data_IF_087028829477
#
_entry.id   IF_087028829477
#
_cell.length_a   1.000
_cell.length_b   1.000
_cell.length_c   1.000
_cell.angle_alpha   90.00
_cell.angle_beta   90.00
_cell.angle_gamma   90.00
#
_symmetry.space_group_name_H-M   'P 1'
#
loop_
_entity.id
_entity.type
_entity.pdbx_description
1 polymer ?
#
# COMPACT_ATOMS: atom_id res chain seq x y z
N UNK A 1 36.49 35.05 -40.96
CA UNK A 1 36.73 34.91 -39.43
C UNK A 1 35.85 34.65 -38.60
N UNK A 2 35.68 33.88 -37.58
CA UNK A 2 35.05 32.83 -36.60
C UNK A 2 33.78 33.63 -36.55
N UNK A 3 32.56 32.61 -36.69
CA UNK A 3 31.36 32.95 -35.54
C UNK A 3 31.20 32.01 -34.54
N UNK A 4 31.17 32.52 -33.46
CA UNK A 4 31.34 32.34 -32.27
C UNK A 4 30.07 32.33 -31.31
N UNK A 5 28.88 31.34 -31.61
CA UNK A 5 27.82 31.50 -30.79
C UNK A 5 28.21 31.18 -29.76
N UNK A 6 27.62 31.57 -28.59
CA UNK A 6 27.68 31.68 -27.23
C UNK A 6 26.57 30.64 -26.71
N UNK A 7 26.06 29.30 -26.65
CA UNK A 7 25.27 28.77 -25.63
C UNK A 7 25.44 29.08 -24.59
N UNK A 8 24.59 29.59 -23.47
CA UNK A 8 24.33 29.52 -22.40
C UNK A 8 23.43 29.42 -22.16
N UNK A 9 22.60 28.89 -20.54
CA UNK A 9 21.29 28.36 -19.91
C UNK A 9 20.09 27.65 -20.35
N UNK A 10 20.72 26.39 -20.38
CA UNK A 10 19.64 25.31 -20.14
C UNK A 10 19.92 24.12 -19.37
N UNK A 11 20.37 24.50 -18.02
CA UNK A 11 20.68 23.48 -17.05
C UNK A 11 20.43 24.10 -15.89
N UNK A 12 19.08 24.68 -15.66
CA UNK A 12 18.69 24.41 -14.01
C UNK A 12 16.96 24.16 -14.02
N UNK A 13 16.53 22.85 -14.42
CA UNK A 13 15.90 21.78 -14.55
C UNK A 13 15.97 20.27 -14.48
N UNK A 14 16.98 20.12 -13.86
CA UNK A 14 17.40 18.65 -13.03
C UNK A 14 17.73 18.37 -11.51
N UNK A 15 16.37 18.95 -10.63
CA UNK A 15 16.21 18.46 -9.41
C UNK A 15 14.99 18.09 -9.05
N UNK A 16 15.07 17.22 -10.06
CA UNK A 16 13.82 16.15 -9.14
C UNK A 16 13.82 14.60 -9.24
N UNK A 17 13.82 14.31 -7.87
CA UNK A 17 13.86 12.49 -7.52
C UNK A 17 15.47 12.12 -7.67
N UNK A 18 15.99 11.81 -6.63
CA UNK A 18 17.01 11.16 -5.93
C UNK A 18 16.32 10.42 -5.45
N UNK A 19 15.93 9.34 -6.07
CA UNK A 19 15.96 8.04 -5.21
C UNK A 19 16.57 7.62 -4.25
N UNK A 20 16.33 7.24 -2.82
CA UNK A 20 18.02 7.22 -2.36
C UNK A 20 18.56 6.04 -2.66
N UNK A 21 19.59 5.99 -2.97
CA UNK A 21 20.87 5.00 -3.38
C UNK A 21 21.56 5.40 -1.95
N UNK A 22 21.54 3.59 -1.38
CA UNK A 22 22.42 3.33 -0.48
C UNK A 22 23.91 3.13 -0.97
N UNK A 23 24.91 3.89 -0.97
CA UNK A 23 26.62 3.11 -0.96
C UNK A 23 27.07 2.24 0.00
N UNK A 24 27.46 1.54 -0.44
CA UNK A 24 28.28 0.56 0.79
C UNK A 24 29.49 -0.19 0.02
N UNK A 25 30.45 0.21 0.26
CA UNK A 25 31.86 -0.18 -0.61
C UNK A 25 32.01 0.50 -1.84
N UNK A 26 31.38 1.61 -1.93
CA UNK A 26 31.38 2.17 -3.62
C UNK A 26 30.30 1.83 -4.38
N UNK A 27 29.51 0.90 -3.46
CA UNK A 27 28.51 0.06 -5.10
C UNK A 27 26.79 0.60 -4.13
N UNK A 28 26.66 1.07 -5.16
CA UNK A 28 25.36 2.47 -5.13
C UNK A 28 23.85 1.27 -5.23
N UNK A 29 23.43 0.85 -4.24
CA UNK A 29 22.33 -0.12 -3.65
C UNK A 29 21.18 0.55 -4.15
N UNK A 30 20.36 -0.45 -4.70
CA UNK A 30 18.78 -0.15 -5.35
C UNK A 30 17.86 -1.27 -4.66
N UNK A 31 16.28 -0.56 -4.87
CA UNK A 31 15.30 -1.58 -4.25
C UNK A 31 15.49 -2.80 -4.91
N UNK A 32 16.29 -3.14 -6.05
CA UNK A 32 16.29 -4.70 -6.59
C UNK A 32 17.28 -5.44 -5.52
N UNK A 33 18.34 -4.57 -4.82
CA UNK A 33 19.95 -5.32 -3.95
C UNK A 33 18.58 -5.53 -3.25
N UNK A 34 18.32 -5.06 -2.04
CA UNK A 34 16.93 -4.96 -0.55
C UNK A 34 16.25 -6.11 -0.58
N UNK A 35 15.46 -6.46 -2.34
CA UNK A 35 14.71 -7.48 -2.80
C UNK A 35 15.50 -9.04 -2.84
N UNK A 36 16.57 -8.86 -3.57
CA UNK A 36 17.54 -10.36 -3.65
C UNK A 36 17.92 -10.25 -2.34
N UNK A 37 18.65 -9.91 -1.72
CA UNK A 37 19.18 -9.82 -0.26
C UNK A 37 18.29 -10.72 0.70
N UNK A 38 16.78 -10.36 0.66
CA UNK A 38 15.70 -10.96 1.51
C UNK A 38 15.00 -12.13 0.85
N UNK A 39 15.06 -12.46 -0.55
CA UNK A 39 14.81 -13.38 -1.05
C UNK A 39 16.00 -14.61 -0.90
N UNK A 40 17.34 -14.35 -0.72
CA UNK A 40 18.53 -15.33 -0.27
C UNK A 40 18.32 -15.50 1.42
N UNK A 41 17.93 -14.71 1.85
CA UNK A 41 17.59 -14.45 3.31
C UNK A 41 16.73 -15.66 3.97
N UNK A 42 15.68 -15.34 3.12
CA UNK A 42 14.56 -16.58 3.41
C UNK A 42 14.49 -17.62 2.80
N UNK A 43 15.74 -17.93 2.11
CA UNK A 43 15.85 -19.53 1.08
C UNK A 43 17.05 -19.88 1.82
N UNK A 44 17.41 -21.27 0.94
CA UNK A 44 18.64 -21.72 1.27
C UNK A 44 20.30 -21.55 0.83
N UNK A 45 19.82 -20.16 -0.05
CA UNK A 45 21.13 -19.37 -0.25
C UNK A 45 21.71 -20.13 -2.16
N UNK A 46 20.80 -20.20 -3.10
CA UNK A 46 21.08 -20.80 -3.91
C UNK A 46 22.32 -19.80 -5.00
N UNK A 47 23.03 -19.50 -5.80
CA UNK A 47 23.77 -18.78 -6.53
C UNK A 47 22.99 -18.62 -8.08
N UNK A 48 22.83 -17.13 -7.77
CA UNK A 48 22.01 -16.18 -8.90
C UNK A 48 22.82 -16.34 -10.44
N UNK A 49 24.32 -15.80 -9.95
CA UNK A 49 25.37 -15.96 -10.96
C UNK A 49 24.93 -14.18 -11.23
N UNK A 50 24.24 -13.23 -10.96
CA UNK A 50 23.95 -11.99 -12.03
C UNK A 50 24.86 -10.84 -11.51
N UNK A 51 24.43 -10.13 -11.86
CA UNK A 51 25.19 -8.80 -11.50
C UNK A 51 24.29 -8.23 -10.13
N UNK A 52 23.28 -8.55 -9.74
CA UNK A 52 23.00 -7.90 -8.62
C UNK A 52 23.28 -8.77 -7.60
N UNK A 53 23.63 -10.12 -7.48
CA UNK A 53 24.51 -10.97 -6.66
C UNK A 53 26.13 -10.77 -6.35
N UNK A 54 26.92 -9.88 -7.82
CA UNK A 54 28.57 -9.57 -7.64
C UNK A 54 27.92 -8.34 -6.72
N UNK A 55 27.15 -7.34 -7.03
CA UNK A 55 27.22 -6.19 -6.18
C UNK A 55 26.87 -6.48 -5.14
N UNK A 56 25.95 -7.09 -4.64
CA UNK A 56 25.75 -7.68 -3.35
C UNK A 56 26.99 -8.53 -2.57
N UNK A 57 28.27 -9.20 -3.09
CA UNK A 57 29.01 -9.83 -3.00
C UNK A 57 30.16 -8.66 -2.63
N UNK A 58 30.22 -7.79 -3.46
CA UNK A 58 31.44 -6.19 -3.39
C UNK A 58 31.03 -5.49 -2.61
N UNK A 59 29.63 -5.34 -2.39
CA UNK A 59 29.30 -5.00 -1.41
C UNK A 59 29.59 -5.46 0.28
N UNK A 60 29.93 -6.57 0.56
CA UNK A 60 29.82 -7.14 1.52
C UNK A 60 28.38 -7.76 2.53
N UNK A 61 27.23 -7.98 1.77
CA UNK A 61 26.10 -7.99 1.96
C UNK A 61 25.90 -9.41 2.17
N UNK A 62 26.89 -10.27 0.79
CA UNK A 62 26.75 -11.74 1.28
C UNK A 62 27.98 -12.05 1.02
N UNK A 63 28.51 -13.10 0.82
CA UNK A 63 29.41 -13.70 1.22
C UNK A 63 29.10 -15.61 0.68
N UNK A 64 30.27 -16.28 0.37
CA UNK A 64 30.22 -17.50 -0.48
C UNK A 64 31.05 -18.52 0.72
N UNK A 65 30.04 -19.46 0.61
CA UNK A 65 30.43 -20.52 1.42
C UNK A 65 30.50 -21.87 0.28
N UNK A 66 31.49 -22.39 0.65
CA UNK A 66 31.47 -24.01 0.16
C UNK A 66 31.59 -24.78 0.88
N UNK A 67 30.36 -25.71 0.33
CA UNK A 67 30.00 -26.83 1.15
C UNK A 67 30.90 -28.13 0.91
N UNK A 68 30.91 -29.09 1.83
CA UNK A 68 31.85 -29.92 1.62
C UNK A 68 31.40 -31.12 0.63
N UNK A 69 30.27 -30.87 -0.48
CA UNK A 69 29.95 -31.50 -1.31
C UNK A 69 30.75 -30.42 -2.63
N UNK A 70 31.71 -29.70 -2.20
CA UNK A 70 32.08 -28.69 -3.73
C UNK A 70 30.95 -27.69 -4.01
N UNK A 71 29.77 -27.44 -3.48
CA UNK A 71 28.73 -26.20 -4.11
C UNK A 71 28.84 -25.50 -3.19
N UNK A 72 28.82 -24.54 -3.81
CA UNK A 72 28.77 -22.93 -3.65
C UNK A 72 27.39 -22.70 -3.29
N UNK A 73 27.24 -21.63 -2.14
CA UNK A 73 25.76 -20.90 -1.15
C UNK A 73 26.38 -19.72 -0.63
N UNK A 74 25.35 -18.75 -1.20
CA UNK A 74 25.63 -17.54 -0.66
C UNK A 74 25.00 -17.45 0.85
N UNK A 75 25.30 -16.97 1.45
CA UNK A 75 25.36 -16.89 2.95
C UNK A 75 24.42 -15.17 3.32
N UNK A 76 23.96 -14.34 3.70
CA UNK A 76 23.91 -13.08 4.27
C UNK A 76 24.27 -12.69 5.32
N UNK A 77 25.35 -11.88 4.97
CA UNK A 77 26.30 -11.65 5.77
C UNK A 77 26.11 -10.55 7.45
N UNK A 78 26.54 -10.45 7.85
CA UNK A 78 25.83 -9.82 9.40
C UNK A 78 25.68 -8.05 9.21
N UNK A 79 26.39 -7.54 7.89
CA UNK A 79 26.14 -6.70 7.32
C UNK A 79 24.98 -6.46 6.54
N UNK A 80 24.98 -6.98 5.84
CA UNK A 80 23.58 -7.86 5.38
C UNK A 80 22.80 -7.80 5.82
N UNK A 81 22.45 -8.85 7.06
CA UNK A 81 20.93 -8.41 8.07
C UNK A 81 21.11 -6.76 8.74
N UNK A 82 22.18 -6.59 8.95
CA UNK A 82 22.34 -5.43 9.64
C UNK A 82 21.40 -3.90 8.19
N UNK A 83 21.38 -4.07 7.30
CA UNK A 83 21.43 -3.48 6.05
C UNK A 83 19.46 -3.69 5.57
N UNK A 84 19.44 -5.36 5.97
CA UNK A 84 17.70 -5.06 5.72
C UNK A 84 16.83 -4.86 7.04
N UNK A 85 17.50 -4.88 8.27
CA UNK A 85 17.06 -4.43 9.67
C UNK A 85 16.99 -2.44 9.13
N UNK A 86 17.71 -2.03 8.93
CA UNK A 86 17.57 -0.27 8.71
C UNK A 86 17.12 -0.10 7.56
N UNK A 87 17.13 -0.69 6.26
CA UNK A 87 15.74 -0.67 5.40
C UNK A 87 14.73 -1.08 6.01
N UNK A 88 14.48 -1.72 6.90
CA UNK A 88 12.99 -2.51 7.09
C UNK A 88 13.07 -1.20 8.21
N UNK A 89 13.88 -1.08 9.27
CA UNK A 89 13.81 0.25 9.89
C UNK A 89 12.78 1.70 9.55
N UNK A 90 13.65 1.99 8.85
CA UNK A 90 13.41 3.36 7.26
C UNK A 90 12.40 3.29 6.86
N UNK A 91 12.03 2.28 6.32
CA UNK A 91 10.58 1.76 6.06
C UNK A 91 9.24 1.95 7.40
N UNK A 92 9.35 1.44 8.13
CA UNK A 92 8.74 1.49 9.68
C UNK A 92 8.84 2.87 9.99
N UNK A 93 9.68 3.40 10.13
CA UNK A 93 9.78 4.81 9.99
C UNK A 93 9.42 5.98 9.54
N UNK A 94 9.22 5.97 8.20
CA UNK A 94 8.76 6.67 7.01
C UNK A 94 7.55 5.62 7.31
N UNK A 95 6.46 5.66 7.99
CA UNK A 95 5.32 5.60 7.89
C UNK A 95 4.66 6.72 6.93
N UNK A 96 4.10 5.97 5.81
CA UNK A 96 3.49 6.54 4.60
C UNK A 96 2.30 7.44 4.68
N UNK A 97 2.09 8.59 5.25
CA UNK A 97 0.66 9.11 5.60
C UNK A 97 -0.48 8.34 5.27
N UNK A 98 -0.06 7.74 4.17
CA UNK A 98 -1.43 6.48 3.59
C UNK A 98 -1.47 5.48 4.30
N UNK A 99 -0.30 5.00 4.71
CA UNK A 99 -0.18 3.73 5.28
C UNK A 99 -0.56 3.79 6.99
N UNK A 100 -0.38 4.81 7.22
CA UNK A 100 -0.91 5.28 8.96
C UNK A 100 -2.36 5.44 8.74
N UNK A 101 -2.84 6.20 7.77
CA UNK A 101 -4.38 6.36 8.29
C UNK A 101 -4.82 5.09 7.90
N UNK A 102 -4.35 4.25 6.57
CA UNK A 102 -5.10 2.87 6.70
C UNK A 102 -4.90 2.04 8.00
N UNK A 103 -3.83 2.52 8.37
CA UNK A 103 -3.59 1.58 9.60
C UNK A 103 -4.81 2.10 10.96
N UNK A 104 -5.15 3.31 11.09
CA UNK A 104 -6.09 4.14 12.08
C UNK A 104 -7.60 3.91 11.71
N UNK A 105 -7.89 3.77 10.51
CA UNK A 105 -9.22 3.64 9.76
C UNK A 105 -9.43 2.05 10.44
N UNK A 106 -8.38 0.77 9.97
CA UNK A 106 -8.82 -0.49 10.57
C UNK A 106 -9.17 -0.67 11.81
N UNK A 107 -8.25 0.14 12.56
CA UNK A 107 -8.69 0.16 13.66
C UNK A 107 -9.48 0.83 14.27
N UNK A 108 -10.38 1.82 13.95
CA UNK A 108 -11.15 2.27 14.22
C UNK A 108 -12.91 1.44 13.43
N UNK A 109 -12.65 0.74 13.08
CA UNK A 109 -13.36 -0.38 12.31
C UNK A 109 -12.94 -1.58 13.41
N UNK A 110 -12.11 -2.12 13.81
CA UNK A 110 -12.19 -3.26 14.26
C UNK A 110 -12.62 -2.77 16.08
N UNK A 111 -12.72 -1.63 16.74
CA UNK A 111 -13.09 -1.38 17.80
C UNK A 111 -14.46 -1.24 17.91
N UNK A 112 -15.65 -1.09 16.51
CA UNK A 112 -16.62 -1.07 16.21
C UNK A 112 -16.95 -2.67 16.29
N UNK A 113 -16.33 -3.59 16.26
CA UNK A 113 -16.75 -5.26 16.34
C UNK A 113 -16.56 -5.56 15.13
N UNK A 114 -16.15 -5.08 13.91
CA UNK A 114 -16.13 -5.64 12.62
C UNK A 114 -14.89 -6.60 12.12
N UNK A 115 -15.07 -7.11 11.64
CA UNK A 115 -13.73 -8.30 10.41
C UNK A 115 -12.85 -7.52 9.44
N UNK A 116 -11.98 -7.14 9.29
CA UNK A 116 -11.50 -5.96 8.62
C UNK A 116 -10.24 -6.95 8.02
N UNK A 117 -9.75 -6.73 6.41
CA UNK A 117 -8.84 -6.63 5.72
C UNK A 117 -7.88 -5.65 5.04
N UNK A 118 -6.71 -5.53 4.80
CA UNK A 118 -5.93 -4.78 4.29
C UNK A 118 -5.64 -5.35 2.88
N UNK A 119 -4.81 -4.56 1.64
CA UNK A 119 -4.60 -5.38 1.14
C UNK A 119 -5.44 -6.56 0.20
N UNK A 120 -6.85 -6.58 0.18
CA UNK A 120 -7.63 -7.38 -0.45
C UNK A 120 -7.40 -7.79 -1.79
N UNK A 121 -7.26 -8.20 -2.64
CA UNK A 121 -7.45 -8.62 -4.10
C UNK A 121 -9.05 -8.85 -4.13
N UNK A 122 -10.20 -8.05 -4.78
CA UNK A 122 -11.30 -8.19 -5.34
C UNK A 122 -11.24 -8.42 -6.73
N UNK A 123 -12.52 -8.70 -7.23
CA UNK A 123 -13.36 -8.39 -8.54
C UNK A 123 -14.40 -8.49 -8.82
N UNK A 124 -15.09 -7.15 -8.70
CA UNK A 124 -16.13 -6.96 -9.57
C UNK A 124 -16.77 -6.89 -10.62
N UNK A 125 -18.24 -7.15 -10.66
CA UNK A 125 -18.48 -6.78 -12.03
C UNK A 125 -19.35 -5.75 -11.75
N UNK A 126 -18.77 -4.80 -13.01
CA UNK A 126 -19.36 -3.50 -12.51
C UNK A 126 -19.96 -3.10 -14.03
N UNK A 127 -21.32 -2.46 -14.20
CA UNK A 127 -22.42 -2.26 -15.02
C UNK A 127 -22.46 -0.53 -14.77
N UNK A 128 -21.56 0.33 -16.56
CA UNK A 128 -21.80 1.25 -16.01
C UNK A 128 -23.12 1.95 -17.02
N UNK A 129 -23.60 2.99 -16.99
CA UNK A 129 -25.45 3.44 -17.58
C UNK A 129 -24.84 3.09 -19.26
N UNK A 130 -23.83 3.08 -19.62
CA UNK A 130 -23.62 2.66 -21.33
C UNK A 130 -22.96 1.47 -21.94
N UNK A 131 -22.87 0.67 -20.81
CA UNK A 131 -22.47 -0.80 -21.02
C UNK A 131 -24.06 -2.16 -20.74
N UNK A 132 -24.33 -1.91 -22.06
CA UNK A 132 -25.01 -3.29 -21.98
C UNK A 132 -24.89 -4.52 -21.00
N UNK A 133 -23.53 -4.90 -21.01
CA UNK A 133 -23.06 -6.34 -20.25
C UNK A 133 -21.86 -5.66 -19.48
N UNK A 134 -22.21 -6.32 -18.14
CA UNK A 134 -20.98 -5.15 -17.20
C UNK A 134 -19.51 -5.52 -17.66
N UNK A 135 -18.44 -5.04 -16.92
CA UNK A 135 -17.16 -5.84 -17.19
C UNK A 135 -16.77 -6.02 -15.81
N UNK A 136 -15.71 -6.98 -15.77
CA UNK A 136 -15.25 -7.45 -14.47
C UNK A 136 -13.92 -6.71 -14.32
N UNK A 137 -13.91 -6.03 -13.37
CA UNK A 137 -12.66 -4.97 -12.51
C UNK A 137 -12.23 -5.71 -11.18
N UNK A 138 -11.08 -5.68 -11.38
CA UNK A 138 -10.10 -5.57 -10.38
C UNK A 138 -9.81 -5.11 -9.38
N UNK A 139 -10.21 -4.83 -8.38
CA UNK A 139 -10.16 -3.57 -6.87
C UNK A 139 -9.80 -4.12 -5.54
N UNK A 140 -8.91 -3.38 -5.24
CA UNK A 140 -7.63 -3.46 -3.93
C UNK A 140 -8.22 -2.25 -2.98
N UNK A 141 -9.10 -2.81 -2.40
CA UNK A 141 -9.72 -1.82 -1.21
C UNK A 141 -8.78 -1.71 -0.60
N UNK A 142 -8.27 0.35 0.19
CA UNK A 142 -7.33 0.09 1.39
C UNK A 142 -7.34 -0.65 2.69
N UNK A 143 -9.07 -0.42 2.95
CA UNK A 143 -9.63 -0.81 3.76
C UNK A 143 -10.99 -1.87 3.46
N UNK A 144 -11.08 -3.12 3.56
CA UNK A 144 -12.45 -3.37 3.79
C UNK A 144 -12.71 -4.59 4.81
N UNK A 145 -14.26 -3.95 4.84
CA UNK A 145 -14.56 -4.65 6.46
C UNK A 145 -16.17 -5.23 6.58
N UNK A 146 -16.18 -6.14 7.16
CA UNK A 146 -17.57 -6.86 7.33
C UNK A 146 -18.34 -6.96 8.74
N UNK A 147 -19.35 -6.77 8.93
CA UNK A 147 -20.01 -7.14 10.58
C UNK A 147 -19.49 -8.27 10.97
N UNK A 148 -19.42 -8.79 12.33
CA UNK A 148 -19.02 -9.84 12.65
C UNK A 148 -20.39 -10.19 13.05
N UNK A 149 -21.29 -11.32 12.12
CA UNK A 149 -22.54 -11.63 11.90
C UNK A 149 -22.50 -12.89 11.53
N UNK A 150 -23.19 -13.92 12.59
CA UNK A 150 -24.05 -14.96 11.75
C UNK A 150 -24.48 -15.51 10.90
N UNK A 151 -25.28 -14.27 10.26
CA UNK A 151 -26.38 -14.79 9.32
C UNK A 151 -25.77 -13.56 8.15
N UNK A 152 -25.37 -13.99 7.22
CA UNK A 152 -25.18 -13.17 6.05
C UNK A 152 -25.51 -12.19 5.61
N UNK A 153 -26.81 -12.15 5.32
CA UNK A 153 -27.55 -10.93 5.21
C UNK A 153 -26.99 -9.33 6.06
N UNK A 154 -26.50 -9.46 7.54
CA UNK A 154 -26.09 -8.59 8.16
C UNK A 154 -24.82 -8.41 8.27
N UNK A 155 -24.25 -9.01 7.29
CA UNK A 155 -22.60 -8.74 6.64
C UNK A 155 -22.47 -6.68 6.95
N UNK A 156 -23.01 -6.60 6.04
CA UNK A 156 -22.96 -4.88 5.21
C UNK A 156 -21.66 -4.47 5.47
N UNK A 157 -21.15 -5.01 4.23
CA UNK A 157 -19.99 -4.64 3.88
C UNK A 157 -19.62 -3.10 3.51
N UNK A 158 -18.26 -2.21 3.77
CA UNK A 158 -17.81 -1.26 3.92
C UNK A 158 -16.33 -1.54 2.94
N UNK A 159 -16.35 -0.75 2.19
CA UNK A 159 -14.82 0.25 1.11
C UNK A 159 -14.51 0.92 1.90
N UNK A 160 -13.33 1.64 2.60
CA UNK A 160 -12.97 2.60 2.50
C UNK A 160 -11.65 2.79 1.73
N UNK A 161 -11.54 4.12 1.03
CA UNK A 161 -10.27 4.24 -0.06
C UNK A 161 -9.59 5.82 0.35
N UNK A 162 -8.77 5.67 0.71
CA UNK A 162 -8.34 7.10 1.24
C UNK A 162 -7.10 7.57 0.88
N UNK A 163 -7.30 8.70 0.27
CA UNK A 163 -6.70 9.76 0.26
C UNK A 163 -6.03 10.55 0.92
N UNK A 164 -4.26 10.72 0.89
CA UNK A 164 -3.77 11.78 2.07
C UNK A 164 -2.75 12.77 0.75
N UNK A 165 -3.49 12.52 -0.51
CA UNK A 165 -2.87 13.85 -1.47
C UNK A 165 -3.59 14.59 -2.61
N UNK A 166 -3.55 15.39 -3.17
CA UNK A 166 -4.44 15.84 -3.90
C UNK A 166 -4.67 15.41 -5.18
N UNK A 167 -3.28 15.26 -5.46
CA UNK A 167 -2.93 14.80 -6.72
C UNK A 167 -3.59 13.16 -6.99
N UNK A 168 -3.05 12.17 -6.19
CA UNK A 168 -3.89 11.19 -5.63
C UNK A 168 -5.41 10.77 -6.21
N UNK A 169 -5.92 11.92 -5.31
CA UNK A 169 -7.49 12.01 -5.08
C UNK A 169 -8.09 12.17 -6.44
N UNK A 170 -7.62 13.13 -6.88
CA UNK A 170 -8.00 13.95 -8.46
C UNK A 170 -8.07 12.86 -9.34
N UNK A 171 -7.04 12.08 -9.35
CA UNK A 171 -6.41 10.88 -10.78
C UNK A 171 -7.52 9.80 -10.19
N UNK A 172 -8.02 9.04 -8.69
CA UNK A 172 -9.30 8.22 -8.46
C UNK A 172 -10.11 8.52 -8.88
N UNK A 173 -10.78 10.30 -8.26
CA UNK A 173 -12.15 10.58 -8.80
C UNK A 173 -12.40 10.63 -10.59
N UNK A 174 -11.71 10.82 -11.37
CA UNK A 174 -11.59 10.70 -12.92
C UNK A 174 -11.59 8.96 -13.08
N UNK A 175 -11.77 8.64 -12.33
CA UNK A 175 -12.35 6.62 -12.48
C UNK A 175 -13.52 6.12 -12.34
N UNK A 176 -14.41 7.01 -12.88
CA UNK A 176 -15.56 5.89 -11.87
C UNK A 176 -15.83 5.04 -12.23
N UNK A 177 -15.08 4.18 -13.16
CA UNK A 177 -15.42 2.27 -13.08
C UNK A 177 -14.76 1.97 -11.69
N UNK A 178 -13.61 2.17 -11.14
CA UNK A 178 -13.32 1.92 -9.88
C UNK A 178 -14.32 2.34 -8.76
N UNK A 179 -14.55 3.24 -8.31
CA UNK A 179 -15.96 3.52 -8.10
C UNK A 179 -16.91 2.89 -8.14
N UNK A 180 -16.77 2.18 -8.99
CA UNK A 180 -18.50 0.96 -9.37
C UNK A 180 -18.36 0.50 -8.33
N UNK A 181 -16.73 -0.52 -8.96
CA UNK A 181 -16.16 -1.36 -8.29
C UNK A 181 -16.50 -1.72 -6.66
N UNK A 182 -16.37 -0.76 -6.10
CA UNK A 182 -16.21 -0.67 -5.04
C UNK A 182 -17.91 -0.48 -4.14
N UNK A 183 -18.35 0.21 -4.67
CA UNK A 183 -19.85 0.13 -4.48
C UNK A 183 -20.67 -1.06 -5.06
N UNK A 184 -20.28 -1.94 -6.05
CA UNK A 184 -20.96 -3.35 -5.90
C UNK A 184 -20.17 -4.55 -5.00
N UNK A 185 -18.75 -4.41 -4.68
CA UNK A 185 -18.38 -5.19 -3.35
C UNK A 185 -19.11 -4.77 -2.40
N UNK A 186 -18.96 -3.13 -1.75
CA UNK A 186 -19.52 -2.96 -0.22
C UNK A 186 -20.85 -2.72 0.06
N UNK A 187 -21.69 -1.89 -1.04
CA UNK A 187 -22.68 -1.57 -0.93
C UNK A 187 -22.90 -0.05 -0.11
N UNK A 188 -21.62 0.49 0.20
CA UNK A 188 -20.91 1.30 1.27
C UNK A 188 -19.73 1.52 0.45
N UNK A 189 -19.45 2.90 0.44
CA UNK A 189 -17.66 3.39 -0.22
C UNK A 189 -17.96 4.58 0.33
N UNK A 190 -16.40 4.82 1.19
CA UNK A 190 -15.91 5.64 2.36
C UNK A 190 -14.94 6.39 1.30
N UNK A 191 -14.70 8.05 1.19
CA UNK A 191 -13.42 8.33 0.77
C UNK A 191 -13.34 8.77 2.39
N UNK A 192 -11.75 8.78 2.96
CA UNK A 192 -11.12 9.17 4.16
C UNK A 192 -10.35 10.20 3.63
N UNK A 193 -10.08 10.96 4.17
CA UNK A 193 -9.15 12.10 3.52
C UNK A 193 -8.24 12.69 4.83
N UNK A 194 -7.35 12.36 4.09
CA UNK A 194 -5.72 12.95 5.03
C UNK A 194 -5.72 14.76 4.74
N UNK A 195 -4.51 15.22 5.52
CA UNK A 195 -4.56 16.46 5.19
C UNK A 195 -3.08 16.88 4.54
N UNK A 196 -2.95 18.39 3.86
CA UNK A 196 -1.79 18.45 3.10
C UNK A 196 -0.43 18.92 3.67
N UNK A 197 0.28 19.33 3.41
CA UNK A 197 1.66 19.36 4.49
C UNK A 197 1.69 20.76 4.93
N UNK A 198 0.25 21.50 5.12
CA UNK A 198 -0.21 22.53 5.66
C UNK A 198 -1.13 22.83 6.29
N UNK A 199 -1.15 21.40 6.87
CA UNK A 199 -2.53 20.69 7.85
C UNK A 199 -3.79 21.32 7.53
N UNK A 200 -4.14 21.49 5.67
CA UNK A 200 -5.39 21.88 5.34
C UNK A 200 -5.84 20.26 4.58
N UNK A 201 -7.56 20.38 4.76
CA UNK A 201 -8.34 18.88 3.78
C UNK A 201 -7.59 19.16 2.44
N UNK A 202 -7.73 17.74 2.26
CA UNK A 202 -7.09 17.88 0.55
C UNK A 202 -7.66 17.64 -0.43
N UNK A 203 -9.38 18.17 -0.15
CA UNK A 203 -10.46 18.30 -0.55
C UNK A 203 -11.73 18.78 0.05
N UNK A 204 -12.56 19.48 -0.32
CA UNK A 204 -14.36 19.32 0.55
C UNK A 204 -15.40 18.33 0.41
N UNK A 205 -16.10 17.52 0.79
CA UNK A 205 -17.27 16.68 0.78
C UNK A 205 -17.91 17.01 -0.62
N UNK A 206 -17.80 18.16 -1.26
CA UNK A 206 -18.90 18.54 -2.24
C UNK A 206 -17.97 17.98 -3.52
N UNK A 207 -16.56 17.77 -3.28
CA UNK A 207 -15.74 17.50 -4.21
C UNK A 207 -15.58 15.62 -4.72
N UNK A 208 -16.41 14.93 -3.29
CA UNK A 208 -16.72 13.59 -3.48
C UNK A 208 -17.93 13.50 -4.37
N UNK A 209 -18.10 12.37 -4.69
CA UNK A 209 -19.03 11.94 -5.57
C UNK A 209 -20.71 11.82 -4.47
N UNK A 210 -21.70 12.24 -4.65
CA UNK A 210 -22.82 11.84 -3.62
C UNK A 210 -23.07 10.32 -3.53
N UNK A 211 -22.83 9.48 -4.36
CA UNK A 211 -22.59 8.21 -3.53
C UNK A 211 -21.65 7.44 -3.08
N UNK A 212 -20.89 8.24 -2.38
CA UNK A 212 -19.23 7.41 -1.39
C UNK A 212 -19.95 8.70 -0.38
N UNK A 213 -19.60 8.06 0.82
CA UNK A 213 -19.26 8.73 2.49
C UNK A 213 -18.08 9.24 2.26
N UNK A 214 -17.68 10.21 3.19
CA UNK A 214 -16.51 11.18 3.09
C UNK A 214 -16.17 11.60 5.01
N UNK A 215 -15.17 11.02 5.44
CA UNK A 215 -14.13 10.86 6.09
C UNK A 215 -13.38 11.80 6.43
N UNK A 216 -13.37 12.67 7.00
CA UNK A 216 -11.69 13.62 7.18
C UNK A 216 -11.20 13.42 8.54
N UNK A 217 -9.57 12.96 7.97
CA UNK A 217 -8.65 13.00 9.48
C UNK A 217 -8.52 15.03 10.21
N UNK A 218 -8.92 14.90 11.40
CA UNK A 218 -8.66 16.44 11.72
C UNK A 218 -8.31 15.73 13.42
N UNK A 219 -6.97 16.67 13.72
CA UNK A 219 -6.13 16.56 14.96
C UNK A 219 -6.26 15.45 15.36
N UNK A 220 -5.92 14.18 14.64
CA UNK A 220 -5.80 12.46 14.63
C UNK A 220 -7.05 11.83 14.76
N UNK A 221 -8.53 12.56 14.99
CA UNK A 221 -9.72 12.61 14.63
C UNK A 221 -10.32 11.93 12.98
N UNK A 222 -11.08 10.77 13.27
CA UNK A 222 -12.20 10.89 11.38
C UNK A 222 -13.51 11.74 12.27
N UNK A 223 -13.31 12.11 11.40
CA UNK A 223 -14.55 12.95 11.80
C UNK A 223 -15.32 12.66 10.22
N UNK A 224 -16.59 12.31 10.51
CA UNK A 224 -17.54 12.24 9.54
C UNK A 224 -18.33 13.34 9.20
N UNK A 225 -17.68 13.57 7.67
CA UNK A 225 -18.68 14.73 6.96
C UNK A 225 -19.59 14.41 6.28
N UNK A 226 -20.03 13.66 5.75
CA UNK A 226 -21.17 13.18 5.26
C UNK A 226 -20.99 11.43 4.99
N UNK A 227 -22.34 10.81 5.43
CA UNK A 227 -22.78 9.67 5.47
C UNK A 227 -22.96 9.28 4.10
N UNK A 228 -22.31 7.95 4.13
CA UNK A 228 -22.40 6.75 3.03
C UNK A 228 -23.83 6.12 2.35
N UNK A 229 -24.19 6.68 1.88
CA UNK A 229 -25.52 6.09 0.95
C UNK A 229 -25.45 4.54 1.06
N UNK A 230 -26.53 4.06 2.30
CA UNK A 230 -26.66 2.05 2.84
C UNK A 230 -27.59 1.89 0.96
N UNK A 231 -26.95 0.71 0.35
CA UNK A 231 -27.44 0.23 -0.19
C UNK A 231 -28.07 -1.37 0.54
N UNK A 232 -29.36 -2.02 -0.20
CA UNK A 232 -29.92 -2.93 0.49
C UNK A 232 -28.82 -3.87 -0.12
N UNK A 233 -28.26 -4.99 1.14
CA UNK A 233 -27.28 -6.02 0.88
C UNK A 233 -27.75 -7.46 0.96
N UNK A 234 -28.08 -8.24 0.57
CA UNK A 234 -28.56 -9.53 0.85
C UNK A 234 -27.38 -10.59 1.05
N UNK A 235 -26.31 -10.99 -0.23
CA UNK A 235 -25.14 -11.65 0.22
C UNK A 235 -23.97 -11.11 -0.14
N UNK A 236 -22.82 -11.61 0.07
CA UNK A 236 -22.41 -11.69 -0.44
C UNK A 236 -21.92 -12.24 -1.81
N UNK A 237 -21.05 -12.22 -3.06
CA UNK A 237 -20.62 -12.96 -4.01
C UNK A 237 -19.72 -14.26 -3.77
N UNK A 238 -19.55 -15.46 -3.85
CA UNK A 238 -18.92 -16.44 -3.79
C UNK A 238 -17.83 -16.00 -4.22
N UNK A 239 -17.01 -15.63 -4.95
CA UNK A 239 -15.91 -15.01 -5.47
C UNK A 239 -15.05 -14.14 -4.39
N UNK A 240 -15.97 -13.43 -3.58
CA UNK A 240 -15.85 -12.72 -2.79
C UNK A 240 -15.55 -13.18 -1.22
N UNK A 241 -16.54 -14.41 -1.22
CA UNK A 241 -16.18 -14.79 0.14
C UNK A 241 -14.64 -15.87 -0.12
N UNK A 242 -14.59 -16.66 -1.31
CA UNK A 242 -13.41 -17.16 -1.58
C UNK A 242 -11.99 -16.27 -0.88
N UNK A 243 -11.94 -15.20 -1.41
CA UNK A 243 -11.18 -14.64 -1.51
C UNK A 243 -11.29 -13.84 0.37
N UNK A 244 -12.18 -13.64 0.91
CA UNK A 244 -12.21 -13.63 2.50
C UNK A 244 -11.46 -14.40 3.16
N UNK A 245 -12.14 -16.06 2.48
CA UNK A 245 -11.69 -17.32 3.48
C UNK A 245 -9.77 -17.53 2.80
N UNK A 246 -9.43 -16.83 1.88
CA UNK A 246 -7.80 -17.34 1.75
C UNK A 246 -6.91 -16.07 2.22
N UNK A 247 -7.53 -14.67 2.80
CA UNK A 247 -6.88 -14.09 3.25
C UNK A 247 -7.35 -14.16 5.15
N UNK A 248 -6.10 -13.50 6.09
CA UNK A 248 -6.46 -13.57 6.94
C UNK A 248 -6.52 -12.24 7.60
N UNK A 249 -8.00 -11.59 8.26
CA UNK A 249 -8.20 -10.55 8.64
C UNK A 249 -7.16 -9.86 9.91
N UNK A 250 -7.28 -8.72 10.10
CA UNK A 250 -6.97 -8.36 10.67
C UNK A 250 -7.07 -8.73 12.04
N UNK A 251 -6.09 -8.47 13.39
CA UNK A 251 -6.57 -8.66 14.68
C UNK A 251 -6.01 -7.67 15.68
N UNK A 252 -6.74 -7.68 16.58
CA UNK A 252 -6.61 -6.38 17.58
C UNK A 252 -5.51 -6.79 18.10
N UNK A 253 -4.87 -7.96 18.55
CA UNK A 253 -4.23 -8.37 19.19
C UNK A 253 -2.74 -7.83 18.14
N UNK A 254 -2.76 -7.64 16.95
CA UNK A 254 -1.41 -7.88 15.94
C UNK A 254 -0.77 -6.00 16.01
N UNK A 255 -1.59 -5.43 15.89
CA UNK A 255 -2.35 -3.63 15.91
C UNK A 255 -1.63 -3.40 17.17
N UNK A 256 -2.01 -3.70 18.26
CA UNK A 256 -1.22 -3.35 19.40
C UNK A 256 0.03 -3.30 19.78
N UNK A 257 1.22 -4.60 19.23
CA UNK A 257 1.83 -4.99 18.81
C UNK A 257 3.06 -3.91 18.77
N UNK A 258 2.39 -3.60 17.52
CA UNK A 258 3.02 -2.36 16.36
C UNK A 258 3.62 -0.77 17.27
N UNK A 259 2.22 -0.82 18.01
CA UNK A 259 2.48 0.42 19.33
C UNK A 259 3.65 0.23 20.45
N UNK A 260 4.14 -0.91 20.84
CA UNK A 260 4.88 -1.14 21.64
C UNK A 260 6.16 -1.26 21.20
N UNK A 261 6.59 -1.46 20.14
CA UNK A 261 7.94 -1.57 19.46
C UNK A 261 8.51 -0.44 19.23
N UNK A 262 7.27 0.99 19.59
CA UNK A 262 7.73 2.22 19.08
C UNK A 262 8.01 3.23 19.87
N UNK A 263 8.15 2.42 21.41
CA UNK A 263 8.34 2.73 22.76
C UNK A 263 9.83 2.55 23.85
N UNK A 264 10.28 2.23 22.55
CA UNK A 264 11.96 1.47 23.32
C UNK A 264 13.03 2.16 22.29
#
# INVERSE_FOLDING_TARGET
MTETKTETSKDTHKLRSAKHIAVVNGIGLKKVHAKRLRDMYRSAGWPCLDVVEIELLAAGLLERLQEEGGHERMRVTNAGIQFLAQAANSNRQAKDPHEALVEKVAHEMLKEGRLVWTNLSLRAKVTLQEEEQGSWRYCMPDVFSIRNSSVQAYLEPVVHEIKVNRADLLGDLKRPEKRAAYLELGGQCWYVLGRDAKDRPIAEPEEIPVECGVIQLVQDRLEILRVAPKKQFNHLPFAVWMNLAKATPLNRAMLDLDHLTNLV
#
